data_IF_964613387898
#
_entry.id   IF_964613387898
#
_cell.length_a   1.000
_cell.length_b   1.000
_cell.length_c   1.000
_cell.angle_alpha   90.00
_cell.angle_beta   90.00
_cell.angle_gamma   90.00
#
_symmetry.space_group_name_H-M   'P 1'
#
loop_
_entity.id
_entity.type
_entity.pdbx_description
1 polymer ?
#
# COMPACT_ATOMS: atom_id res chain seq x y z
N UNK A 1 42.47 -17.99 -19.03
CA UNK A 1 42.01 -17.52 -17.77
C UNK A 1 41.10 -15.81 -18.27
N UNK A 2 40.96 -16.28 -20.03
CA UNK A 2 40.42 -15.04 -20.67
C UNK A 2 38.91 -15.73 -20.18
N UNK A 3 38.64 -16.68 -20.38
CA UNK A 3 37.10 -17.43 -20.37
C UNK A 3 36.23 -17.00 -18.98
N UNK A 4 37.21 -17.04 -17.81
CA UNK A 4 36.75 -16.71 -16.53
C UNK A 4 36.35 -15.39 -16.05
N UNK A 5 37.42 -14.22 -16.91
CA UNK A 5 36.94 -12.79 -16.70
C UNK A 5 35.77 -12.72 -17.06
N UNK A 6 35.22 -13.24 -18.14
CA UNK A 6 33.64 -12.87 -19.04
C UNK A 6 32.36 -13.66 -18.54
N UNK A 7 32.89 -14.53 -17.60
CA UNK A 7 31.82 -15.01 -16.45
C UNK A 7 31.85 -13.95 -15.55
N UNK A 8 32.75 -13.15 -14.80
CA UNK A 8 32.30 -12.58 -13.72
C UNK A 8 31.83 -11.15 -13.80
N UNK A 9 31.69 -10.91 -15.19
CA UNK A 9 31.55 -9.32 -16.25
C UNK A 9 30.13 -9.90 -16.68
N UNK A 10 30.05 -11.03 -17.21
CA UNK A 10 28.27 -11.28 -16.90
C UNK A 10 27.33 -11.60 -15.67
N UNK A 11 27.86 -11.94 -14.66
CA UNK A 11 27.28 -12.32 -13.46
C UNK A 11 27.32 -11.13 -12.42
N UNK A 12 28.40 -9.56 -12.83
CA UNK A 12 27.80 -8.67 -12.42
C UNK A 12 27.20 -7.39 -13.22
N UNK A 13 26.57 -8.10 -14.83
CA UNK A 13 25.55 -7.13 -15.58
C UNK A 13 24.10 -7.88 -15.46
N UNK A 14 23.99 -8.61 -14.49
CA UNK A 14 22.39 -9.01 -13.50
C UNK A 14 22.82 -7.46 -12.32
N UNK A 15 22.47 -6.42 -12.92
CA UNK A 15 22.16 -5.26 -12.64
C UNK A 15 21.10 -5.79 -11.41
N UNK A 16 21.40 -5.49 -9.95
CA UNK A 16 20.45 -5.33 -9.14
C UNK A 16 19.28 -4.27 -9.86
N UNK A 17 18.09 -5.11 -10.20
CA UNK A 17 16.67 -4.54 -10.15
C UNK A 17 16.49 -4.38 -8.64
N UNK A 18 16.93 -3.20 -7.72
CA UNK A 18 16.41 -2.28 -6.72
C UNK A 18 15.36 -2.41 -6.85
N UNK A 19 14.05 -3.58 -6.55
CA UNK A 19 12.71 -2.95 -6.40
C UNK A 19 12.73 -1.87 -5.08
N UNK A 20 13.04 -0.85 -5.43
CA UNK A 20 12.82 -0.03 -4.40
C UNK A 20 11.44 0.06 -3.64
N UNK A 21 11.16 -0.29 -3.02
CA UNK A 21 10.24 -0.20 -2.30
C UNK A 21 9.97 0.61 -1.43
N UNK A 22 9.31 1.30 -1.46
CA UNK A 22 9.30 2.88 -0.73
C UNK A 22 8.01 1.95 1.08
N UNK A 23 8.73 2.90 1.96
CA UNK A 23 8.02 2.79 3.18
C UNK A 23 7.40 3.77 3.67
N UNK A 24 6.24 3.60 4.59
CA UNK A 24 5.53 4.71 5.19
C UNK A 24 4.95 4.58 6.36
N UNK A 25 4.96 5.36 7.33
CA UNK A 25 4.60 5.48 8.58
C UNK A 25 3.25 5.99 8.99
N UNK A 26 2.18 4.98 9.33
CA UNK A 26 0.70 5.48 9.33
C UNK A 26 0.58 5.25 10.79
N UNK A 27 -0.36 6.14 10.66
CA UNK A 27 -1.29 6.43 12.61
C UNK A 27 -2.69 6.67 12.22
N UNK A 28 -3.46 5.51 12.82
CA UNK A 28 -4.94 6.06 12.78
C UNK A 28 -5.45 7.00 13.87
N UNK A 29 -5.66 7.96 13.02
CA UNK A 29 -6.19 9.24 13.78
C UNK A 29 -8.11 9.34 14.22
N UNK A 30 -8.86 8.65 13.72
CA UNK A 30 -10.37 8.63 13.85
C UNK A 30 -10.68 7.01 13.54
N UNK A 31 -11.91 6.52 14.09
CA UNK A 31 -12.79 5.24 13.62
C UNK A 31 -14.08 5.69 13.20
N UNK A 32 -14.59 4.92 12.48
CA UNK A 32 -16.03 4.53 12.18
C UNK A 32 -16.56 3.01 12.55
N UNK A 33 -17.52 3.29 13.42
CA UNK A 33 -17.93 1.61 13.55
C UNK A 33 -17.44 0.80 14.60
N UNK A 34 -16.25 1.22 14.69
CA UNK A 34 -15.44 0.11 16.46
C UNK A 34 -16.51 0.03 17.18
N UNK A 35 -17.62 0.90 17.65
CA UNK A 35 -18.67 0.63 18.83
C UNK A 35 -19.33 -0.38 18.76
N UNK A 36 -19.49 -0.49 17.55
CA UNK A 36 -19.98 -2.30 17.43
C UNK A 36 -18.69 -3.47 17.80
N UNK A 37 -18.09 -3.48 17.82
CA UNK A 37 -16.70 -4.38 18.24
C UNK A 37 -16.54 -3.89 20.12
N UNK A 38 -16.91 -2.44 20.58
CA UNK A 38 -16.91 -2.41 21.85
C UNK A 38 -16.15 -1.01 21.62
N UNK A 39 -16.42 -0.56 23.39
CA UNK A 39 -16.42 0.86 23.46
C UNK A 39 -14.75 1.09 23.66
N UNK A 40 -14.21 0.45 23.94
CA UNK A 40 -12.49 0.84 24.25
C UNK A 40 -11.99 0.61 22.38
N UNK A 41 -12.04 1.38 22.03
CA UNK A 41 -11.38 1.82 21.02
C UNK A 41 -10.20 1.34 20.84
N UNK A 42 -9.23 2.23 21.90
CA UNK A 42 -7.62 1.95 21.94
C UNK A 42 -6.90 0.76 21.85
N UNK A 43 -8.00 0.12 23.03
CA UNK A 43 -7.54 -1.19 22.63
C UNK A 43 -7.76 -1.97 21.56
N UNK A 44 -9.09 -2.03 20.86
CA UNK A 44 -9.37 -2.66 19.72
C UNK A 44 -8.21 -2.16 18.68
N UNK A 45 -7.69 -1.07 18.75
CA UNK A 45 -6.83 -0.54 17.38
C UNK A 45 -5.46 -1.31 17.70
N UNK A 46 -4.96 -1.36 18.97
CA UNK A 46 -4.02 -2.25 19.38
C UNK A 46 -4.12 -3.51 19.27
N UNK A 47 -5.29 -4.21 19.68
CA UNK A 47 -5.07 -5.69 18.83
C UNK A 47 -4.60 -5.88 17.72
N UNK A 48 -5.67 -5.06 16.91
CA UNK A 48 -5.84 -5.25 15.78
C UNK A 48 -4.33 -4.90 15.25
N UNK A 49 -3.57 -4.43 15.59
CA UNK A 49 -1.91 -3.94 15.03
C UNK A 49 -2.02 -2.57 14.12
N UNK A 50 -3.36 -1.81 14.40
CA UNK A 50 -3.55 -0.62 13.56
C UNK A 50 -3.44 0.35 14.40
N UNK A 51 -3.30 0.81 15.40
CA UNK A 51 -3.26 2.01 16.06
C UNK A 51 -1.98 3.15 15.11
N UNK A 52 -0.93 2.14 15.18
CA UNK A 52 0.48 2.51 14.02
C UNK A 52 0.85 1.38 13.67
N UNK A 53 1.38 1.59 12.19
CA UNK A 53 1.30 0.27 11.58
C UNK A 53 2.31 1.27 10.24
N UNK A 54 2.81 0.08 9.61
CA UNK A 54 3.39 0.77 8.18
C UNK A 54 3.08 0.38 6.80
N UNK A 55 2.93 0.85 6.50
CA UNK A 55 2.77 0.28 4.31
C UNK A 55 4.05 0.20 4.02
N UNK A 56 4.54 -0.79 2.64
CA UNK A 56 5.23 -1.04 1.92
C UNK A 56 4.30 -0.93 0.61
N UNK A 57 5.05 0.30 -0.27
CA UNK A 57 4.91 -0.02 -1.86
C UNK A 57 5.77 0.18 -2.70
N UNK A 58 5.40 -1.20 -3.31
CA UNK A 58 6.17 -1.32 -4.51
C UNK A 58 6.63 0.04 -5.53
N UNK A 59 6.23 0.69 -5.58
CA UNK A 59 5.69 1.91 -6.95
C UNK A 59 5.05 3.28 -6.23
N UNK A 60 6.17 3.96 -6.49
CA UNK A 60 4.97 5.76 -5.95
C UNK A 60 4.37 5.82 -7.24
N UNK A 61 3.56 6.86 -6.94
CA UNK A 61 2.90 7.60 -8.25
C UNK A 61 3.92 8.15 -9.17
N UNK A 62 4.95 9.30 -8.46
CA UNK A 62 5.80 9.99 -9.24
C UNK A 62 6.40 9.15 -10.28
N UNK A 63 7.18 8.00 -10.04
CA UNK A 63 7.91 6.78 -10.61
C UNK A 63 6.94 6.10 -11.80
N UNK A 64 5.51 5.93 -11.88
CA UNK A 64 4.59 6.22 -12.96
C UNK A 64 4.80 6.28 -13.68
N UNK A 65 4.65 8.34 -13.22
CA UNK A 65 4.41 9.26 -14.34
C UNK A 65 5.34 9.83 -14.83
N UNK A 66 6.67 9.75 -13.85
CA UNK A 66 8.22 9.97 -15.05
C UNK A 66 8.33 8.68 -16.01
N UNK A 67 8.17 7.48 -15.99
CA UNK A 67 7.92 6.47 -16.60
C UNK A 67 6.93 6.76 -18.00
N UNK A 68 5.77 6.94 -17.61
CA UNK A 68 5.10 7.12 -18.90
C UNK A 68 5.28 8.62 -19.46
N UNK A 69 5.86 9.47 -18.92
CA UNK A 69 6.58 10.66 -19.58
C UNK A 69 7.60 10.58 -20.69
N UNK A 70 8.04 9.38 -20.23
CA UNK A 70 9.70 9.14 -20.98
C UNK A 70 9.11 8.24 -22.45
N UNK A 71 8.13 7.35 -21.82
CA UNK A 71 7.51 6.78 -23.53
C UNK A 71 6.83 7.76 -24.08
N UNK A 72 5.98 8.24 -23.87
CA UNK A 72 4.96 9.72 -24.61
C UNK A 72 6.43 10.24 -25.38
N UNK A 73 7.85 10.99 -24.81
CA UNK A 73 8.27 11.58 -25.94
C UNK A 73 9.04 10.64 -26.78
N UNK A 74 9.04 8.80 -26.65
CA UNK A 74 9.64 8.44 -27.33
C UNK A 74 8.95 7.67 -28.44
N UNK A 75 7.96 7.53 -28.40
CA UNK A 75 6.77 6.51 -29.33
C UNK A 75 5.93 7.49 -30.29
N UNK A 76 5.94 7.63 -31.38
CA UNK A 76 5.37 8.54 -32.29
C UNK A 76 4.06 8.76 -32.35
N UNK A 77 3.61 7.28 -32.18
CA UNK A 77 1.84 7.26 -31.39
C UNK A 77 2.01 6.53 -30.10
N UNK A 78 1.44 7.22 -29.12
CA UNK A 78 1.46 6.72 -27.85
C UNK A 78 0.27 6.67 -27.40
N UNK A 79 0.17 5.65 -27.04
CA UNK A 79 -1.64 5.33 -26.40
C UNK A 79 -1.64 5.07 -24.77
N UNK A 80 -2.30 5.56 -24.04
CA UNK A 80 -1.81 5.97 -22.69
C UNK A 80 -2.18 4.68 -21.79
N UNK A 81 -2.06 4.45 -21.08
CA UNK A 81 -3.05 4.16 -19.66
C UNK A 81 -3.52 4.43 -18.91
N UNK A 82 -4.89 4.42 -18.58
CA UNK A 82 -5.50 4.74 -17.64
C UNK A 82 -5.21 4.24 -16.91
N UNK A 83 -5.01 2.96 -16.12
CA UNK A 83 -4.92 2.18 -15.15
C UNK A 83 -3.79 1.42 -14.97
N UNK A 84 -3.11 1.93 -13.32
CA UNK A 84 -1.89 1.36 -13.10
C UNK A 84 -2.03 0.58 -11.76
N UNK A 85 -1.42 -0.77 -11.92
CA UNK A 85 -1.27 -1.67 -10.52
C UNK A 85 -0.17 -1.73 -9.80
N UNK A 86 -0.43 -1.83 -8.86
CA UNK A 86 0.35 -1.03 -7.72
C UNK A 86 0.31 -2.44 -6.69
N UNK A 87 1.41 -3.01 -5.91
CA UNK A 87 1.36 -3.90 -5.12
C UNK A 87 1.48 -2.69 -3.60
N UNK A 88 0.85 -3.23 -2.81
CA UNK A 88 0.73 -2.72 -1.25
C UNK A 88 1.08 -3.33 -0.27
N UNK A 89 1.70 -3.57 1.33
CA UNK A 89 1.28 -4.48 1.91
C UNK A 89 1.47 -3.55 3.04
N UNK A 90 0.24 -3.77 3.78
CA UNK A 90 -0.23 -3.35 5.61
C UNK A 90 1.16 -4.36 6.09
N UNK A 91 2.09 -3.79 7.23
CA UNK A 91 2.74 -4.57 8.09
C UNK A 91 1.99 -3.76 9.93
N UNK A 92 1.03 -4.38 10.33
CA UNK A 92 0.40 -4.04 11.26
C UNK A 92 1.57 -4.45 12.15
N UNK A 93 1.20 -3.39 13.70
CA UNK A 93 1.89 -3.47 14.69
C UNK A 93 2.66 -4.58 15.22
N UNK A 94 1.39 -5.84 15.10
CA UNK A 94 0.66 -7.05 15.55
C UNK A 94 1.78 -8.33 15.31
N UNK A 95 2.48 -7.49 13.83
CA UNK A 95 4.01 -8.26 13.62
C UNK A 95 3.12 -9.70 11.89
N UNK A 96 1.34 -8.57 11.71
CA UNK A 96 0.67 -9.48 10.90
C UNK A 96 0.66 -8.63 9.44
N UNK A 97 0.99 -8.99 8.54
CA UNK A 97 0.99 -8.82 6.79
C UNK A 97 -0.29 -8.80 6.35
N UNK A 98 -0.71 -7.93 5.72
CA UNK A 98 -1.85 -7.76 4.67
C UNK A 98 -0.94 -7.58 3.75
N UNK A 99 -1.02 -8.16 2.34
CA UNK A 99 -0.86 -7.83 1.01
C UNK A 99 -2.13 -7.29 0.29
N UNK A 100 -2.16 -6.45 -0.22
CA UNK A 100 -2.91 -5.45 -1.20
C UNK A 100 -2.91 -4.94 -2.71
N UNK A 101 -3.89 -5.72 -3.14
CA UNK A 101 -3.56 -5.23 -4.89
C UNK A 101 -4.33 -4.04 -5.01
N UNK A 102 -3.70 -2.86 -5.46
CA UNK A 102 -4.39 -1.62 -5.63
C UNK A 102 -4.37 -1.59 -6.75
N UNK A 103 -4.98 -0.19 -7.42
CA UNK A 103 -5.06 0.30 -8.46
C UNK A 103 -5.07 1.82 -8.64
N UNK A 104 -4.99 2.46 -9.29
CA UNK A 104 -4.36 3.72 -9.73
C UNK A 104 -4.62 4.44 -10.87
N UNK A 105 -6.12 5.25 -11.12
CA UNK A 105 -6.83 5.76 -12.25
C UNK A 105 -5.88 7.14 -12.68
N UNK A 106 -5.28 7.05 -13.70
CA UNK A 106 -4.80 8.16 -13.85
C UNK A 106 -4.27 8.28 -15.47
N UNK A 107 -4.80 9.18 -16.60
CA UNK A 107 -4.20 9.34 -17.58
C UNK A 107 -3.18 10.61 -17.57
N UNK A 108 -1.84 10.28 -18.11
CA UNK A 108 -0.91 11.42 -17.97
C UNK A 108 -1.18 12.53 -18.84
N UNK A 109 -2.42 12.20 -19.79
CA UNK A 109 -2.75 13.60 -20.57
C UNK A 109 -3.41 14.81 -19.78
N UNK A 110 -3.70 14.52 -18.49
CA UNK A 110 -4.73 15.20 -17.74
C UNK A 110 -3.45 15.33 -16.20
N UNK A 111 -3.26 16.59 -16.17
CA UNK A 111 -2.39 16.94 -14.67
C UNK A 111 -2.96 17.03 -13.64
N UNK A 112 -3.18 16.04 -13.23
CA UNK A 112 -3.93 15.59 -11.73
C UNK A 112 -3.22 14.87 -10.98
N UNK A 113 -2.08 14.44 -11.47
CA UNK A 113 -1.42 13.04 -10.34
C UNK A 113 -2.06 13.19 -8.88
N UNK A 114 -2.22 14.26 -8.20
CA UNK A 114 -2.31 14.19 -7.17
C UNK A 114 -3.64 13.66 -6.67
N UNK A 115 -4.79 13.77 -7.43
CA UNK A 115 -6.11 13.79 -7.44
C UNK A 115 -7.06 12.89 -7.32
N UNK A 116 -6.33 11.42 -7.35
CA UNK A 116 -6.50 10.07 -7.69
C UNK A 116 -5.81 9.22 -6.58
N UNK A 117 -6.58 8.45 -5.42
CA UNK A 117 -6.41 7.47 -4.62
C UNK A 117 -6.06 5.98 -5.59
N UNK A 118 -5.45 5.66 -4.45
CA UNK A 118 -4.99 4.25 -4.78
C UNK A 118 -6.17 3.50 -4.26
N UNK A 119 -6.67 2.51 -5.01
CA UNK A 119 -7.63 1.98 -4.55
C UNK A 119 -7.35 0.43 -4.27
N UNK A 120 -7.03 -0.22 -2.92
CA UNK A 120 -6.71 -1.68 -3.27
C UNK A 120 -7.92 -2.49 -2.14
N UNK A 121 -7.38 -3.58 -2.57
CA UNK A 121 -8.54 -4.65 -1.71
C UNK A 121 -7.23 -6.14 -1.47
N UNK A 122 -7.92 -6.30 -0.48
CA UNK A 122 -7.03 -7.57 0.13
C UNK A 122 -6.91 -8.78 -0.74
N UNK A 123 -5.59 -9.37 -1.46
CA UNK A 123 -5.56 -10.39 -1.71
C UNK A 123 -6.50 -11.59 -1.73
N UNK A 124 -6.86 -12.13 -0.42
CA UNK A 124 -6.77 -13.43 0.15
C UNK A 124 -8.35 -13.38 0.01
N UNK A 125 -9.07 -12.18 1.05
CA UNK A 125 -10.65 -11.84 0.77
C UNK A 125 -10.78 -10.43 0.23
N UNK A 126 -11.21 -10.47 -0.55
CA UNK A 126 -11.81 -9.00 -1.34
C UNK A 126 -12.54 -7.78 -0.81
N UNK A 127 -12.93 -8.51 0.55
CA UNK A 127 -13.49 -7.84 1.96
C UNK A 127 -13.10 -6.65 2.15
N UNK A 128 -11.81 -6.66 2.62
CA UNK A 128 -10.53 -5.46 3.08
C UNK A 128 -10.55 -4.65 1.89
N UNK A 129 -10.34 -3.44 2.59
CA UNK A 129 -10.61 -2.13 0.91
C UNK A 129 -9.53 -1.56 1.85
N UNK A 130 -8.76 -0.92 0.94
CA UNK A 130 -7.40 -0.01 1.72
C UNK A 130 -7.32 1.40 0.90
N UNK A 131 -7.63 2.26 0.97
CA UNK A 131 -7.79 3.79 0.11
C UNK A 131 -6.43 5.06 0.74
N UNK A 132 -5.69 5.24 -0.48
CA UNK A 132 -4.95 6.34 0.31
C UNK A 132 -4.47 7.38 -0.74
N UNK A 133 -4.48 8.31 -0.37
CA UNK A 133 -4.30 9.69 -1.45
C UNK A 133 -3.25 9.94 -1.39
N UNK A 134 -2.85 11.16 -2.19
CA UNK A 134 -1.54 11.43 -2.69
C UNK A 134 -0.42 12.20 -1.37
N UNK A 135 -1.23 12.76 -0.33
CA UNK A 135 -1.38 13.76 0.84
C UNK A 135 -1.13 12.34 2.22
N UNK A 136 -1.10 11.21 1.68
CA UNK A 136 -0.97 10.29 2.82
C UNK A 136 -1.99 9.74 3.55
N UNK A 137 -3.49 10.60 3.18
CA UNK A 137 -4.39 10.58 3.78
C UNK A 137 -5.17 8.57 3.57
N UNK A 138 -5.38 7.73 4.98
CA UNK A 138 -5.92 6.78 4.27
C UNK A 138 -7.43 6.24 5.04
N UNK A 139 -7.65 5.89 4.50
CA UNK A 139 -8.79 4.68 4.65
C UNK A 139 -8.97 3.28 4.50
N UNK A 140 -8.52 2.50 5.76
CA UNK A 140 -9.01 0.72 5.87
C UNK A 140 -10.33 0.79 6.63
N UNK A 141 -10.91 -0.19 5.43
CA UNK A 141 -12.01 -0.95 6.04
C UNK A 141 -12.10 -2.24 6.04
N UNK A 142 -12.48 -3.25 7.40
CA UNK A 142 -12.59 -4.65 7.30
C UNK A 142 -13.80 -4.64 8.09
N UNK A 143 -14.42 -5.97 8.06
CA UNK A 143 -15.26 -6.58 9.27
C UNK A 143 -14.31 -6.77 10.58
N UNK A 144 -12.71 -6.38 10.55
CA UNK A 144 -11.96 -6.84 11.70
C UNK A 144 -12.40 -7.97 12.41
N UNK A 145 -12.84 -9.27 11.68
CA UNK A 145 -13.15 -10.66 11.92
C UNK A 145 -12.06 -11.10 12.81
N UNK A 146 -10.94 -11.37 12.75
CA UNK A 146 -9.97 -11.43 13.46
C UNK A 146 -10.34 -11.11 15.29
N UNK A 147 -11.33 -10.15 15.56
CA UNK A 147 -11.31 -9.57 16.90
C UNK A 147 -12.91 -10.51 17.20
N UNK A 148 -13.40 -11.30 16.54
CA UNK A 148 -14.35 -11.85 16.84
C UNK A 148 -14.62 -13.48 16.73
N UNK A 149 -12.74 -13.90 16.73
CA UNK A 149 -12.32 -14.94 17.52
C UNK A 149 -12.40 -15.39 18.48
N UNK A 150 -12.77 -14.21 19.62
CA UNK A 150 -12.66 -14.63 21.04
C UNK A 150 -14.60 -14.44 21.24
N UNK A 151 -14.93 -13.77 20.45
CA UNK A 151 -16.62 -13.53 21.08
C UNK A 151 -17.74 -14.14 20.01
N UNK A 152 -18.03 -15.41 20.44
CA UNK A 152 -18.97 -15.98 19.42
C UNK A 152 -20.41 -15.30 19.16
N UNK A 153 -20.63 -14.45 20.29
CA UNK A 153 -21.80 -13.45 19.77
C UNK A 153 -21.79 -12.85 18.64
N UNK A 154 -20.60 -12.16 18.26
CA UNK A 154 -20.57 -11.29 17.24
C UNK A 154 -19.52 -12.25 15.74
N UNK A 155 -19.48 -13.49 15.87
CA UNK A 155 -19.31 -13.94 14.50
C UNK A 155 -19.61 -13.69 13.51
N UNK A 156 -21.29 -13.45 13.20
CA UNK A 156 -22.25 -13.19 12.35
C UNK A 156 -21.92 -11.44 11.80
N UNK A 157 -21.35 -10.82 12.02
CA UNK A 157 -21.35 -9.80 11.57
C UNK A 157 -20.21 -8.67 10.43
N UNK A 158 -20.88 -8.84 9.11
CA UNK A 158 -20.27 -8.83 8.12
C UNK A 158 -20.43 -6.68 7.81
N UNK A 159 -20.30 -6.28 9.01
CA UNK A 159 -20.47 -5.01 9.33
C UNK A 159 -18.97 -4.37 9.46
N UNK A 160 -18.59 -3.37 7.96
CA UNK A 160 -17.51 -3.28 7.87
C UNK A 160 -17.29 -1.57 9.10
N UNK A 161 -16.43 -1.89 9.21
CA UNK A 161 -15.85 -0.66 9.80
C UNK A 161 -14.82 0.12 9.50
N UNK A 162 -14.40 1.19 9.73
CA UNK A 162 -13.33 2.11 9.35
C UNK A 162 -12.69 2.76 10.39
N UNK A 163 -11.09 2.85 9.57
CA UNK A 163 -10.20 3.98 10.18
C UNK A 163 -9.50 4.57 9.26
N UNK A 164 -9.47 5.67 10.15
CA UNK A 164 -8.92 6.65 9.21
C UNK A 164 -7.75 7.57 9.92
N UNK A 165 -6.55 7.97 8.86
CA UNK A 165 -5.60 8.17 9.48
C UNK A 165 -4.57 8.81 8.32
N UNK A 166 -3.43 8.95 8.48
CA UNK A 166 -2.76 9.38 7.92
C UNK A 166 -0.87 8.72 8.24
N UNK A 167 -0.73 8.54 6.71
CA UNK A 167 1.08 7.93 6.26
C UNK A 167 1.71 9.24 5.85
N UNK A 168 3.40 8.99 6.47
CA UNK A 168 4.11 9.72 6.20
C UNK A 168 5.30 8.77 5.81
N UNK A 169 5.88 9.13 4.47
CA UNK A 169 7.09 8.70 4.02
C UNK A 169 8.06 8.23 5.07
N UNK A 170 8.53 7.29 5.34
CA UNK A 170 9.58 7.02 6.24
C UNK A 170 10.67 7.20 6.02
N UNK A 171 11.25 8.26 6.69
CA UNK A 171 12.61 8.80 6.37
C UNK A 171 13.78 7.18 5.83
N UNK A 172 14.16 7.26 4.94
CA UNK A 172 15.33 6.31 5.36
C UNK A 172 16.49 6.83 6.18
N UNK A 173 16.54 5.80 7.64
CA UNK A 173 17.80 6.25 8.40
C UNK A 173 18.61 5.60 7.13
N UNK A 174 19.23 6.34 6.62
CA UNK A 174 20.63 6.33 6.24
C UNK A 174 21.24 5.17 7.03
N UNK A 175 21.46 3.80 7.26
CA UNK A 175 22.27 3.39 8.10
C UNK A 175 23.69 4.02 7.30
N UNK A 176 24.13 5.26 8.34
CA UNK A 176 25.60 5.54 8.02
C UNK A 176 26.92 4.35 8.53
#
# INVERSE_FOLDING_TARGET
MKKILFFIILVFCFESNSNSSYSYDCRTLKQHGLDFLGKDHKRILKFLGMDNFKLKVERKRQDIYESLKREMKNKKKYSPKSSHFIDLTIIKNNGNLEGMNCSWRYDIRVDEIQDRLFNCVDRQSSKNVFNIDFNGNFIYSSTFADFYYYDEKLKNQETLHSIFGKCIESKLNSID
#
